data_IF_943571451072
#
_entry.id   IF_943571451072
#
_cell.length_a   1.000
_cell.length_b   1.000
_cell.length_c   1.000
_cell.angle_alpha   90.00
_cell.angle_beta   90.00
_cell.angle_gamma   90.00
#
_symmetry.space_group_name_H-M   'P 1'
#
loop_
_entity.id
_entity.type
_entity.pdbx_description
1 polymer ?
#
# COMPACT_ATOMS: atom_id res chain seq x y z
N UNK A 1 -13.32 -4.15 11.47
CA UNK A 1 -14.02 -5.84 10.90
C UNK A 1 -15.11 -5.88 12.48
N UNK A 2 -14.30 -6.41 13.19
CA UNK A 2 -15.44 -6.79 14.61
C UNK A 2 -16.01 -5.84 14.99
N UNK A 3 -16.18 -4.30 14.89
CA UNK A 3 -16.54 -3.32 16.01
C UNK A 3 -17.97 -3.21 15.06
N UNK A 4 -17.67 -3.10 13.77
CA UNK A 4 -18.17 -2.84 13.13
C UNK A 4 -19.83 -4.47 12.69
N UNK A 5 -19.53 -5.35 13.21
CA UNK A 5 -20.29 -6.19 12.95
C UNK A 5 -20.67 -6.80 14.21
N UNK A 6 -20.20 -6.13 15.72
CA UNK A 6 -20.91 -6.04 16.44
C UNK A 6 -22.17 -5.03 16.71
N UNK A 7 -22.14 -3.75 16.22
CA UNK A 7 -22.98 -2.82 15.91
C UNK A 7 -23.90 -2.98 15.34
N UNK A 8 -23.64 -3.12 13.77
CA UNK A 8 -24.28 -3.16 12.50
C UNK A 8 -25.15 -4.47 12.16
N UNK A 9 -24.57 -6.12 13.11
CA UNK A 9 -24.49 -7.36 12.87
C UNK A 9 -24.33 -7.65 10.99
N UNK A 10 -23.69 -6.89 10.37
CA UNK A 10 -23.12 -6.96 8.98
C UNK A 10 -21.54 -6.41 9.07
N UNK A 11 -21.04 -7.11 7.49
CA UNK A 11 -19.80 -7.06 7.44
C UNK A 11 -19.38 -5.43 7.01
N UNK A 12 -18.66 -4.33 7.09
CA UNK A 12 -18.52 -2.75 7.22
C UNK A 12 -18.63 -3.00 5.42
N UNK A 13 -18.12 -4.05 4.64
CA UNK A 13 -17.38 -4.09 3.54
C UNK A 13 -18.18 -5.24 2.61
N UNK A 14 -18.22 -5.16 1.08
CA UNK A 14 -19.16 -6.08 0.62
C UNK A 14 -17.77 -6.92 -0.35
N UNK A 15 -16.76 -6.37 -0.30
CA UNK A 15 -15.42 -6.95 -0.91
C UNK A 15 -14.18 -6.38 -0.25
N UNK A 16 -13.23 -7.50 -0.02
CA UNK A 16 -12.07 -7.03 0.58
C UNK A 16 -10.81 -7.22 -0.65
N UNK A 17 -10.17 -6.05 -0.74
CA UNK A 17 -8.71 -6.51 -1.80
C UNK A 17 -7.94 -6.41 -0.87
N UNK A 18 -6.96 -7.14 -0.19
CA UNK A 18 -5.33 -6.71 0.07
C UNK A 18 -4.47 -6.61 -0.73
N UNK A 19 -3.63 -5.74 -0.85
CA UNK A 19 -2.71 -5.57 -1.16
C UNK A 19 -1.10 -6.08 -0.72
N UNK A 20 -0.29 -6.74 -1.03
CA UNK A 20 1.43 -6.62 -0.75
C UNK A 20 1.71 -5.40 -0.26
N UNK A 21 2.80 -5.48 0.22
CA UNK A 21 4.02 -4.87 0.73
C UNK A 21 4.99 -4.26 -0.52
N UNK A 22 5.30 -3.24 -0.56
CA UNK A 22 6.25 -3.16 -1.66
C UNK A 22 7.97 -3.00 -1.20
N UNK A 23 8.78 -3.71 -1.45
CA UNK A 23 9.75 -4.36 -1.21
C UNK A 23 10.69 -3.59 -1.38
N UNK A 24 12.36 -3.36 -0.58
CA UNK A 24 13.39 -2.82 -0.88
C UNK A 24 14.03 -3.41 -1.46
N UNK A 25 15.10 -2.84 -1.99
CA UNK A 25 16.43 -3.88 -2.92
C UNK A 25 17.00 -5.36 -2.06
N UNK A 26 16.92 -5.31 -0.55
CA UNK A 26 17.13 -6.33 0.66
C UNK A 26 15.75 -7.06 0.82
N UNK A 27 14.69 -7.23 -0.05
CA UNK A 27 13.42 -7.64 0.33
C UNK A 27 12.67 -7.62 1.39
N UNK A 28 13.16 -6.12 2.19
CA UNK A 28 12.89 -5.87 3.30
C UNK A 28 11.22 -5.00 2.87
N UNK A 29 10.20 -4.88 4.25
CA UNK A 29 9.01 -4.34 3.95
C UNK A 29 9.63 -2.79 4.03
N UNK A 30 8.92 -1.59 2.78
CA UNK A 30 9.35 -0.57 2.55
C UNK A 30 8.56 -0.28 4.40
N UNK A 31 9.07 1.00 5.15
CA UNK A 31 8.76 1.52 5.71
C UNK A 31 9.33 2.93 6.35
N UNK A 32 8.84 3.75 6.86
CA UNK A 32 8.98 4.88 7.21
C UNK A 32 10.22 5.08 8.07
N UNK A 33 9.70 4.37 9.22
CA UNK A 33 10.61 3.88 10.69
C UNK A 33 11.82 3.09 10.54
N UNK A 34 12.31 2.42 9.12
CA UNK A 34 13.17 1.56 8.58
C UNK A 34 14.00 2.39 7.71
N UNK A 35 13.42 3.72 7.60
CA UNK A 35 14.40 4.76 6.57
C UNK A 35 14.23 4.04 5.03
N UNK A 36 13.59 3.01 4.58
CA UNK A 36 14.00 2.27 3.15
C UNK A 36 13.23 2.71 2.42
N UNK A 37 12.31 3.50 2.37
CA UNK A 37 11.69 4.38 1.31
C UNK A 37 11.94 4.96 0.19
N UNK A 38 11.65 5.15 -1.01
CA UNK A 38 11.92 5.81 -1.54
C UNK A 38 10.59 5.91 -2.38
N UNK A 39 10.97 7.92 -2.25
CA UNK A 39 9.59 8.59 -2.58
C UNK A 39 9.29 8.80 -4.17
N UNK A 40 7.56 8.51 -4.63
CA UNK A 40 7.17 8.13 -5.41
C UNK A 40 7.15 9.21 -6.44
N UNK A 41 7.60 10.38 -5.56
CA UNK A 41 8.11 12.06 -6.48
C UNK A 41 8.72 11.80 -7.32
N UNK A 42 9.56 11.27 -6.41
CA UNK A 42 11.47 11.29 -7.18
C UNK A 42 11.35 10.18 -8.36
N UNK A 43 9.99 9.08 -8.19
CA UNK A 43 10.28 8.22 -9.34
C UNK A 43 9.33 8.87 -10.49
N UNK A 44 8.45 9.57 -10.46
CA UNK A 44 7.41 10.41 -11.21
C UNK A 44 8.60 11.35 -12.15
N UNK A 45 9.22 12.21 -11.53
CA UNK A 45 9.94 13.03 -11.64
C UNK A 45 10.85 12.62 -12.75
N UNK A 46 11.35 11.23 -12.97
CA UNK A 46 12.31 10.80 -13.78
C UNK A 46 11.52 9.62 -14.65
N UNK A 47 10.73 8.97 -14.68
CA UNK A 47 9.97 8.01 -15.34
C UNK A 47 8.56 8.58 -15.74
N UNK A 48 7.96 9.88 -15.58
CA UNK A 48 6.43 10.09 -15.77
C UNK A 48 5.68 8.95 -14.69
N UNK A 49 4.45 9.89 -14.27
CA UNK A 49 3.20 9.00 -13.43
C UNK A 49 2.58 7.66 -13.52
N UNK A 50 2.74 7.68 -15.31
CA UNK A 50 1.76 6.47 -15.97
C UNK A 50 2.94 5.21 -16.05
N UNK A 51 4.01 5.13 -16.07
CA UNK A 51 4.88 3.82 -16.09
C UNK A 51 4.89 3.34 -14.46
N UNK A 52 4.90 4.47 -13.21
CA UNK A 52 4.71 3.64 -11.54
C UNK A 52 3.46 3.72 -11.44
N UNK A 53 2.32 4.13 -12.59
CA UNK A 53 1.37 3.38 -12.17
C UNK A 53 1.13 1.97 -12.74
N UNK A 54 1.54 0.98 -13.84
CA UNK A 54 1.73 0.30 -14.66
C UNK A 54 2.36 -0.77 -14.22
N UNK A 55 3.36 -0.26 -13.54
CA UNK A 55 4.35 -1.18 -12.81
C UNK A 55 3.90 -1.45 -11.53
#
# INVERSE_FOLDING_TARGET
MICATVLNKTAPYKELISHGFTLDEKGMKMSKSQGNVISPLTIIKNKGADILRLW
#
